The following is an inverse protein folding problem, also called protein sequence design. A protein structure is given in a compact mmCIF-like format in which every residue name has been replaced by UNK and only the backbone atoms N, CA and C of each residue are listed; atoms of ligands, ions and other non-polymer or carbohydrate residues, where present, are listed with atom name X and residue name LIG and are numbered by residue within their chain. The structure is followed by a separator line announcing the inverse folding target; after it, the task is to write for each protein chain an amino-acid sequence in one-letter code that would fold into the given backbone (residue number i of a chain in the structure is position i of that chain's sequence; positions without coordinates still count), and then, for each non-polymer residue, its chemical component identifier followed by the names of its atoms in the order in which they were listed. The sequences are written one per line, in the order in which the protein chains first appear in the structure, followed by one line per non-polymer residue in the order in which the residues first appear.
data_IF_980791357529
#
_entry.id   IF_980791357529
#
_cell.length_a   1.000
_cell.length_b   1.000
_cell.length_c   1.000
_cell.angle_alpha   90.00
_cell.angle_beta   90.00
_cell.angle_gamma   90.00
#
_symmetry.space_group_name_H-M   'P 1'
#
loop_
_entity.id
_entity.type
_entity.pdbx_description
1 polymer ?
#
# COMPACT_ATOMS: atom_id res chain seq x y z
N UNK A 1 -5.43 -6.79 -15.44
CA UNK A 1 -5.99 -5.46 -15.09
C UNK A 1 -4.90 -5.48 -13.65
N UNK A 2 -4.15 -4.25 -14.36
CA UNK A 2 -3.29 -3.74 -12.89
C UNK A 2 -4.07 -2.65 -12.26
N UNK A 3 -4.81 -3.49 -11.59
CA UNK A 3 -5.55 -2.10 -10.57
C UNK A 3 -4.83 -1.02 -10.28
N UNK A 4 -4.71 -0.19 -10.51
CA UNK A 4 -4.36 1.25 -9.44
C UNK A 4 -5.20 1.42 -8.24
N UNK A 5 -5.36 0.57 -7.67
CA UNK A 5 -6.35 0.30 -6.39
C UNK A 5 -5.83 0.86 -5.47
N UNK A 6 -5.91 2.27 -4.91
CA UNK A 6 -5.69 2.61 -3.72
C UNK A 6 -6.12 1.74 -2.14
N UNK A 7 -5.04 1.28 -1.72
CA UNK A 7 -5.60 0.06 -0.79
C UNK A 7 -6.33 1.49 0.55
N UNK A 8 -8.03 1.53 0.62
CA UNK A 8 -8.30 2.25 1.61
C UNK A 8 -7.83 1.71 2.82
N UNK A 9 -8.04 3.06 3.29
CA UNK A 9 -8.31 2.82 4.65
C UNK A 9 -9.29 3.09 5.68
N UNK A 10 -9.58 2.04 6.67
CA UNK A 10 -10.95 2.71 7.03
C UNK A 10 -11.04 1.95 8.88
N UNK A 11 -11.71 2.78 9.25
CA UNK A 11 -11.42 3.07 10.75
C UNK A 11 -12.87 2.83 11.38
N UNK A 12 -12.50 2.37 12.73
CA UNK A 12 -13.16 1.49 13.76
C UNK A 12 -13.17 1.65 15.20
N UNK A 13 -14.07 2.18 15.95
CA UNK A 13 -13.75 2.23 17.29
C UNK A 13 -13.42 0.97 17.99
N UNK A 14 -11.96 1.15 19.21
CA UNK A 14 -12.03 0.01 19.80
C UNK A 14 -11.38 0.49 20.79
N UNK A 15 -11.57 0.24 22.46
CA UNK A 15 -10.49 0.12 23.15
C UNK A 15 -10.58 1.94 23.81
N UNK A 16 -11.71 2.96 23.76
CA UNK A 16 -11.64 4.23 23.82
C UNK A 16 -11.09 4.94 22.43
N UNK A 17 -10.20 4.26 21.66
CA UNK A 17 -9.41 4.77 20.63
C UNK A 17 -10.61 4.00 18.98
N UNK A 18 -10.06 4.76 18.23
CA UNK A 18 -9.95 4.46 16.68
C UNK A 18 -9.15 4.08 15.86
N UNK A 19 -9.17 2.71 15.66
CA UNK A 19 -8.29 2.04 15.01
C UNK A 19 -8.04 2.25 13.58
N UNK A 20 -6.90 2.05 12.90
CA UNK A 20 -7.14 1.78 11.43
C UNK A 20 -6.92 0.48 10.85
N UNK A 21 -7.75 -0.03 9.72
CA UNK A 21 -7.33 -1.39 9.11
C UNK A 21 -7.60 -1.16 7.41
N UNK A 22 -6.32 -1.74 7.06
CA UNK A 22 -6.22 -2.01 5.75
C UNK A 22 -7.56 -2.42 4.57
N UNK A 23 -8.05 -2.13 3.73
CA UNK A 23 -8.79 -2.78 2.65
C UNK A 23 -10.45 -1.68 2.47
N UNK A 24 -11.30 -2.63 2.19
CA UNK A 24 -12.50 -2.08 1.99
C UNK A 24 -13.39 -2.48 3.27
N UNK A 25 -14.49 -1.29 3.86
CA UNK A 25 -15.31 -1.03 4.66
C UNK A 25 -15.81 -2.45 4.92
N UNK A 26 -15.50 -3.26 6.29
CA UNK A 26 -16.68 -4.22 6.55
C UNK A 26 -17.62 -4.58 7.01
N UNK A 27 -18.24 -5.28 7.51
CA UNK A 27 -19.68 -4.85 8.96
C UNK A 27 -19.62 -5.74 9.64
N UNK A 28 -20.34 -4.88 10.76
CA UNK A 28 -20.01 -5.29 12.25
C UNK A 28 -20.06 -6.23 12.43
N UNK A 29 -18.72 -6.98 14.02
CA UNK A 29 -18.25 -8.28 13.94
C UNK A 29 -17.81 -8.90 13.54
N UNK A 30 -17.62 -8.27 12.06
CA UNK A 30 -15.98 -8.67 11.73
C UNK A 30 -14.35 -8.36 12.08
N UNK A 31 -13.81 -9.30 12.14
CA UNK A 31 -12.56 -9.35 12.88
C UNK A 31 -11.60 -8.85 11.76
N UNK A 32 -10.86 -7.91 12.22
CA UNK A 32 -9.61 -7.50 11.23
C UNK A 32 -8.12 -7.32 12.04
N UNK A 33 -7.03 -7.32 11.14
CA UNK A 33 -6.13 -6.68 11.60
C UNK A 33 -5.91 -5.17 11.69
N UNK A 34 -5.60 -4.08 12.91
CA UNK A 34 -5.78 -3.24 12.80
C UNK A 34 -4.34 -2.57 12.18
N UNK A 35 -3.80 -1.30 11.71
CA UNK A 35 -2.58 -1.23 11.23
C UNK A 35 -1.12 -1.17 12.36
N UNK A 36 -1.78 -1.32 13.52
CA UNK A 36 -1.00 -1.33 14.92
C UNK A 36 -0.84 -2.80 15.36
N UNK A 37 -1.44 -3.61 14.34
CA UNK A 37 -1.02 -5.33 14.94
C UNK A 37 -2.03 -5.61 15.79
N UNK A 38 -2.95 -5.03 15.86
CA UNK A 38 -3.92 -4.93 16.88
C UNK A 38 -5.34 -6.05 16.63
N UNK A 39 -5.34 -7.49 17.12
CA UNK A 39 -7.06 -8.09 16.38
C UNK A 39 -8.21 -7.30 16.85
N UNK A 40 -9.08 -6.96 16.31
CA UNK A 40 -10.00 -6.25 17.03
C UNK A 40 -11.11 -6.61 15.82
N UNK A 41 -12.34 -6.31 16.73
CA UNK A 41 -13.90 -6.51 16.03
C UNK A 41 -14.30 -5.17 15.51
N UNK A 42 -14.64 -4.76 14.14
CA UNK A 42 -15.37 -4.11 13.75
C UNK A 42 -16.53 -3.33 14.60
N UNK A 43 -17.02 -2.27 15.05
CA UNK A 43 -17.83 -1.90 15.89
C UNK A 43 -18.56 -0.54 15.10
N UNK A 44 -19.77 -0.85 15.05
CA UNK A 44 -20.04 0.89 14.36
C UNK A 44 -20.16 1.63 15.87
N UNK A 45 -20.53 3.17 15.31
CA UNK A 45 -20.15 4.24 16.66
C UNK A 45 -21.42 4.27 17.09
N UNK A 46 -21.07 3.82 18.52
CA UNK A 46 -22.67 4.63 19.17
C UNK A 46 -23.50 6.03 18.37
N UNK A 47 -24.63 5.40 18.15
CA UNK A 47 -25.58 6.33 17.84
C UNK A 47 -25.49 7.80 18.60
N UNK A 48 -24.86 7.51 20.22
CA UNK A 48 -24.65 8.39 21.19
C UNK A 48 -23.41 9.54 20.79
N UNK A 49 -22.68 8.78 20.63
CA UNK A 49 -21.12 9.13 19.93
C UNK A 49 -20.89 8.85 18.36
N UNK A 50 -20.21 10.26 17.89
CA UNK A 50 -20.02 11.00 17.13
C UNK A 50 -18.55 10.66 16.13
N UNK A 51 -18.26 10.27 15.21
CA UNK A 51 -16.85 9.75 15.25
C UNK A 51 -15.81 10.77 15.93
N UNK A 52 -16.04 11.71 15.56
CA UNK A 52 -15.09 12.84 16.05
C UNK A 52 -14.33 12.65 17.70
N UNK A 53 -15.56 12.01 17.98
CA UNK A 53 -15.21 11.94 19.77
C UNK A 53 -14.45 11.15 20.83
N UNK A 54 -13.89 10.48 19.20
CA UNK A 54 -12.81 8.84 19.32
C UNK A 54 -11.38 9.58 19.03
N UNK A 55 -10.73 9.27 19.86
CA UNK A 55 -9.22 10.02 19.62
C UNK A 55 -8.59 8.83 18.33
N UNK A 56 -7.73 9.39 17.71
CA UNK A 56 -7.20 8.28 16.87
C UNK A 56 -5.87 7.34 17.65
N UNK A 57 -6.06 6.17 17.26
CA UNK A 57 -4.75 5.49 18.07
C UNK A 57 -3.53 5.47 17.50
N UNK A 58 -2.43 6.61 18.23
CA UNK A 58 -1.73 6.79 17.38
C UNK A 58 -0.57 6.19 16.43
N UNK A 59 -0.24 4.95 16.72
CA UNK A 59 0.16 3.91 15.90
C UNK A 59 -0.66 4.05 14.74
N UNK A 60 -1.82 3.92 14.68
CA UNK A 60 -2.91 3.46 13.44
C UNK A 60 -2.97 5.11 12.71
N UNK A 61 -2.85 5.99 13.47
CA UNK A 61 -2.98 7.41 12.34
C UNK A 61 -1.09 8.05 12.07
N UNK A 62 -0.12 7.20 12.32
CA UNK A 62 0.84 7.10 11.65
C UNK A 62 1.00 6.42 10.89
N UNK A 63 0.93 5.07 10.54
CA UNK A 63 0.59 4.18 9.16
C UNK A 63 0.26 4.27 8.04
N UNK A 64 -1.40 4.96 8.88
CA UNK A 64 -2.44 5.37 7.85
C UNK A 64 -1.84 6.99 7.18
N UNK A 65 -0.79 7.46 7.59
CA UNK A 65 0.04 8.32 7.21
C UNK A 65 0.77 8.15 6.26
N UNK A 66 1.53 7.20 6.12
CA UNK A 66 2.48 6.48 5.90
C UNK A 66 1.79 5.49 4.10
N UNK A 67 0.59 4.96 4.23
CA UNK A 67 0.14 4.48 3.35
C UNK A 67 -0.25 5.24 2.17
N UNK A 68 -0.92 6.81 2.69
CA UNK A 68 -1.03 7.72 1.32
C UNK A 68 0.30 8.60 1.24
N UNK A 69 1.19 8.20 1.67
CA UNK A 69 2.56 8.81 1.25
C UNK A 69 3.03 8.02 0.44
N UNK A 70 3.18 6.31 0.56
CA UNK A 70 3.58 5.51 -0.54
C UNK A 70 2.88 5.54 -1.94
N UNK A 71 1.37 5.67 -1.90
CA UNK A 71 0.48 6.07 -2.58
C UNK A 71 0.85 7.11 -3.65
N UNK A 72 0.93 8.31 -3.09
CA UNK A 72 1.77 9.36 -3.42
C UNK A 72 3.08 9.32 -4.14
N UNK A 73 3.85 8.58 -3.79
CA UNK A 73 5.22 8.66 -4.43
C UNK A 73 4.94 7.45 -5.57
N UNK A 74 4.13 6.40 -5.62
CA UNK A 74 3.62 5.63 -6.44
C UNK A 74 3.56 5.88 -7.56
N UNK A 75 2.06 7.47 -7.87
CA UNK A 75 1.86 7.74 -8.26
C UNK A 75 2.53 9.13 -9.30
N UNK A 76 3.83 9.39 -8.37
CA UNK A 76 4.62 10.21 -8.83
C UNK A 76 5.55 9.10 -10.00
N UNK A 77 6.11 8.32 -9.81
CA UNK A 77 6.85 7.29 -10.08
C UNK A 77 6.11 6.47 -11.67
N UNK A 78 4.58 6.74 -11.43
CA UNK A 78 4.13 5.78 -12.69
C UNK A 78 3.62 7.11 -13.65
N UNK A 79 4.06 8.75 -13.24
CA UNK A 79 3.49 10.04 -13.96
C UNK A 79 5.46 9.93 -14.72
N UNK A 80 5.98 10.18 -14.34
CA UNK A 80 7.51 9.78 -14.71
C UNK A 80 7.91 9.05 -15.72
N UNK A 81 6.84 9.56 -17.01
CA UNK A 81 7.29 8.65 -18.57
C UNK A 81 8.69 9.56 -19.07
N UNK A 82 9.35 9.28 -18.69
CA UNK A 82 10.79 9.61 -19.03
C UNK A 82 11.27 9.12 -20.47
N UNK A 83 10.81 9.83 -21.27
CA UNK A 83 11.17 9.54 -22.66
C UNK A 83 12.70 9.40 -22.48
N UNK A 84 13.58 8.37 -22.50
CA UNK A 84 14.62 7.86 -22.56
C UNK A 84 15.25 7.87 -23.77
N UNK A 85 16.01 9.38 -23.96
CA UNK A 85 16.79 9.19 -25.21
C UNK A 85 17.24 7.34 -25.56
N UNK A 86 16.61 7.02 -26.61
CA UNK A 86 17.12 5.80 -27.06
C UNK A 86 18.71 5.99 -27.03
N UNK A 87 19.73 5.39 -26.50
CA UNK A 87 20.71 5.32 -27.06
C UNK A 87 20.85 4.21 -28.03
N UNK A 88 21.47 4.95 -29.37
CA UNK A 88 21.61 4.00 -30.73
C UNK A 88 22.47 2.78 -30.32
N UNK A 89 21.94 1.66 -30.72
CA UNK A 89 22.47 1.02 -30.72
C UNK A 89 22.99 0.97 -32.04
N UNK A 90 23.65 1.72 -32.57
CA UNK A 90 23.88 1.24 -34.28
C UNK A 90 25.58 0.83 -34.42
N UNK A 91 25.78 -0.29 -34.78
CA UNK A 91 27.20 -0.66 -35.08
C UNK A 91 27.75 -1.80 -34.37
N UNK A 92 27.54 -3.36 -34.99
CA UNK A 92 28.03 -4.38 -33.94
C UNK A 92 28.27 -5.81 -35.12
N UNK A 93 29.01 -6.08 -35.84
CA UNK A 93 28.73 -6.78 -36.86
C UNK A 93 29.77 -7.77 -35.97
N UNK A 94 28.88 -9.08 -36.76
CA UNK A 94 29.17 -10.66 -36.33
C UNK A 94 30.48 -11.10 -36.31
N UNK A 95 30.82 -11.41 -35.07
CA UNK A 95 31.96 -12.82 -34.47
C UNK A 95 33.14 -12.50 -33.51
N UNK A 96 32.82 -13.45 -32.77
CA UNK A 96 33.62 -14.48 -31.64
C UNK A 96 33.28 -14.82 -30.56
N UNK A 97 33.28 -16.37 -31.26
CA UNK A 97 32.79 -17.55 -30.47
C UNK A 97 32.50 -17.50 -29.21
N UNK A 98 32.29 -18.20 -28.39
CA UNK A 98 32.48 -18.83 -26.63
C UNK A 98 32.47 -20.70 -27.00
N UNK A 99 33.68 -20.99 -26.99
CA UNK A 99 33.16 -22.47 -27.16
C UNK A 99 33.21 -23.01 -25.64
N UNK A 100 31.98 -23.52 -25.77
CA UNK A 100 32.06 -24.50 -24.61
C UNK A 100 33.19 -25.62 -23.82
N UNK A 101 33.09 -24.93 -22.87
CA UNK A 101 34.73 -26.05 -22.21
C UNK A 101 33.88 -27.32 -22.25
N UNK A 102 34.67 -28.95 -23.09
CA UNK A 102 33.73 -30.39 -22.39
C UNK A 102 34.74 -30.74 -21.42
N UNK A 103 33.72 -31.03 -20.55
CA UNK A 103 34.14 -32.27 -19.24
C UNK A 103 35.18 -33.43 -19.50
N UNK A 104 36.41 -33.45 -19.55
CA UNK A 104 36.68 -35.18 -19.18
C UNK A 104 38.60 -35.01 -18.55
#
# INVERSE_FOLDING_TARGET
MTGNDLVPCCWTPHDGERHAYRGDPRGHGVTVMSLCCRVIVIRHYPPTAKERHWPECRDCAHRARDLVAEHEMRGLIRSIDVELPAFGLDGGHLAGGCRPASPR
#
